data_IF_951257127774
#
_entry.id   IF_951257127774
#
_cell.length_a   1.000
_cell.length_b   1.000
_cell.length_c   1.000
_cell.angle_alpha   90.00
_cell.angle_beta   90.00
_cell.angle_gamma   90.00
#
_symmetry.space_group_name_H-M   'P 1'
#
loop_
_entity.id
_entity.type
_entity.pdbx_description
1 polymer ?
#
# COMPACT_ATOMS: atom_id res chain seq x y z
N UNK A 1 100.99 20.37 42.78
CA UNK A 1 100.66 19.37 41.77
C UNK A 1 101.20 19.61 40.01
N UNK A 2 102.21 18.88 40.39
CA UNK A 2 103.47 19.80 39.20
C UNK A 2 103.37 18.89 37.66
N UNK A 3 102.90 19.43 37.16
CA UNK A 3 102.68 19.17 35.75
C UNK A 3 103.79 18.97 35.24
N UNK A 4 104.02 17.64 34.04
CA UNK A 4 105.33 16.95 33.40
C UNK A 4 105.62 18.26 32.62
N UNK A 5 107.22 18.71 32.80
CA UNK A 5 107.99 19.73 32.12
C UNK A 5 107.15 20.81 30.85
N UNK A 6 107.03 19.30 30.11
CA UNK A 6 106.85 19.51 28.88
C UNK A 6 104.98 20.13 28.96
N UNK A 7 104.69 19.86 29.86
CA UNK A 7 103.00 20.75 29.78
C UNK A 7 103.37 21.72 29.80
N UNK A 8 104.02 22.21 30.95
CA UNK A 8 104.27 23.61 31.70
C UNK A 8 104.98 24.27 30.50
N UNK A 9 105.86 24.01 30.16
CA UNK A 9 106.44 24.25 28.57
C UNK A 9 105.42 24.82 27.53
N UNK A 10 104.29 24.13 27.49
CA UNK A 10 103.34 23.91 26.41
C UNK A 10 102.77 24.96 27.16
N UNK A 11 101.89 25.56 28.26
CA UNK A 11 101.10 25.94 28.58
C UNK A 11 101.61 27.86 28.67
N UNK A 12 103.38 28.05 28.76
CA UNK A 12 103.78 29.25 29.18
C UNK A 12 103.85 29.31 27.56
N UNK A 13 104.70 28.71 26.44
CA UNK A 13 104.58 29.41 25.59
C UNK A 13 103.13 29.67 24.95
N UNK A 14 102.21 28.95 25.49
CA UNK A 14 100.40 29.31 25.04
C UNK A 14 100.11 30.82 25.64
N UNK A 15 101.07 30.61 26.99
CA UNK A 15 100.40 32.02 27.18
C UNK A 15 101.29 33.13 26.75
N UNK A 16 102.45 32.90 26.52
CA UNK A 16 103.44 33.34 26.09
C UNK A 16 102.61 34.44 24.55
N UNK A 17 102.20 32.96 23.11
CA UNK A 17 101.28 33.09 21.94
C UNK A 17 100.23 34.19 22.60
N UNK A 18 99.20 34.17 23.19
CA UNK A 18 98.33 34.80 23.46
C UNK A 18 98.49 36.56 23.98
N UNK A 19 99.64 36.52 24.39
CA UNK A 19 100.72 37.90 24.77
C UNK A 19 100.99 38.44 23.46
N UNK A 20 101.24 37.95 22.37
CA UNK A 20 101.78 38.62 21.41
C UNK A 20 103.39 37.88 21.35
N UNK A 21 103.65 37.40 22.20
CA UNK A 21 105.13 36.94 21.93
C UNK A 21 105.75 35.91 21.43
N UNK A 22 107.22 35.91 20.89
CA UNK A 22 107.45 34.68 20.00
C UNK A 22 107.36 33.48 20.60
N UNK A 23 106.63 32.55 20.07
CA UNK A 23 106.69 31.27 20.39
C UNK A 23 108.37 30.48 19.77
N UNK A 24 108.40 29.46 20.17
CA UNK A 24 109.14 28.29 19.81
C UNK A 24 108.05 27.57 18.39
N UNK A 25 109.17 27.23 17.17
CA UNK A 25 108.71 26.53 16.13
C UNK A 25 108.00 25.29 16.72
N UNK A 26 108.79 24.66 17.53
CA UNK A 26 108.25 23.64 17.79
C UNK A 26 106.47 23.80 18.38
N UNK A 27 105.94 24.07 19.46
CA UNK A 27 105.17 24.79 19.88
C UNK A 27 104.10 24.81 18.77
N UNK A 28 104.00 25.69 17.58
CA UNK A 28 103.58 25.80 16.34
C UNK A 28 103.06 24.82 15.23
N UNK A 29 104.06 24.14 15.40
CA UNK A 29 103.67 22.70 14.80
C UNK A 29 103.03 21.82 15.45
N UNK A 30 103.34 21.55 16.66
CA UNK A 30 102.02 20.86 17.64
C UNK A 30 100.98 21.15 17.72
N UNK A 31 100.85 22.70 17.56
CA UNK A 31 98.82 23.25 17.93
C UNK A 31 99.13 23.22 15.83
N UNK A 32 99.67 23.14 15.16
CA UNK A 32 98.96 22.87 13.39
C UNK A 32 98.66 21.77 13.52
N UNK A 33 99.50 20.35 14.00
CA UNK A 33 99.13 19.38 13.87
C UNK A 33 97.72 18.71 14.74
N UNK A 34 97.52 19.35 16.12
CA UNK A 34 96.41 19.14 16.94
C UNK A 34 95.30 20.27 16.09
N UNK A 35 95.25 21.00 15.47
CA UNK A 35 94.09 21.33 14.58
C UNK A 35 94.11 20.90 13.49
N UNK A 36 95.09 19.79 12.29
CA UNK A 36 94.58 19.27 11.23
C UNK A 36 94.20 17.88 11.95
N UNK A 37 94.14 17.38 12.98
CA UNK A 37 93.78 16.24 13.39
C UNK A 37 92.31 16.37 14.07
N UNK A 38 92.01 17.51 14.56
CA UNK A 38 90.71 17.99 15.01
C UNK A 38 89.51 18.40 13.70
N UNK A 39 90.51 19.40 12.68
CA UNK A 39 89.96 19.12 11.44
C UNK A 39 89.47 17.90 10.90
N UNK A 40 90.26 16.70 10.90
CA UNK A 40 89.63 15.58 10.68
C UNK A 40 88.79 14.83 10.81
N UNK A 41 88.85 14.92 12.43
CA UNK A 41 87.63 14.39 13.10
C UNK A 41 86.62 14.91 12.99
N UNK A 42 86.24 16.34 13.03
CA UNK A 42 85.19 17.09 12.36
C UNK A 42 84.86 16.69 11.00
N UNK A 43 85.77 16.19 10.46
CA UNK A 43 85.01 16.53 8.84
C UNK A 43 84.22 14.45 8.94
N UNK A 44 85.04 13.79 9.25
CA UNK A 44 84.73 12.36 9.48
C UNK A 44 83.31 12.33 10.25
N UNK A 45 83.52 12.42 11.33
CA UNK A 45 82.20 12.99 12.34
C UNK A 45 80.66 13.77 11.31
N UNK A 46 80.74 14.74 10.72
CA UNK A 46 80.28 15.34 9.65
C UNK A 46 79.60 14.69 8.53
N UNK A 47 80.56 13.71 7.90
CA UNK A 47 80.39 12.63 6.88
C UNK A 47 79.42 11.56 7.57
N UNK A 48 79.65 11.29 8.94
CA UNK A 48 78.77 9.89 9.61
C UNK A 48 77.64 10.33 9.72
N UNK A 49 77.32 11.53 10.40
CA UNK A 49 75.77 12.05 10.42
C UNK A 49 75.13 12.22 8.95
N UNK A 50 76.12 13.17 7.93
CA UNK A 50 75.54 13.14 6.77
C UNK A 50 74.82 12.10 6.16
N UNK A 51 76.03 10.77 6.46
CA UNK A 51 75.17 9.67 6.07
C UNK A 51 74.23 8.93 6.73
N UNK A 52 73.69 9.32 7.68
CA UNK A 52 72.58 8.86 8.76
C UNK A 52 71.37 10.19 8.36
N UNK A 53 71.71 10.79 8.75
CA UNK A 53 70.53 11.76 7.69
C UNK A 53 69.86 11.27 6.51
N UNK A 54 70.55 11.00 5.25
CA UNK A 54 70.60 10.41 4.44
C UNK A 54 69.23 8.86 4.40
N UNK A 55 70.10 8.10 5.24
CA UNK A 55 69.56 7.03 5.48
C UNK A 55 68.20 7.14 6.28
N UNK A 56 67.94 8.38 6.70
CA UNK A 56 66.81 8.82 7.62
C UNK A 56 65.75 9.20 7.08
N UNK A 57 66.13 10.11 5.95
CA UNK A 57 65.25 10.38 5.30
C UNK A 57 64.84 9.34 4.08
N UNK A 58 65.58 8.60 3.49
CA UNK A 58 65.41 7.10 2.87
C UNK A 58 64.23 6.13 3.48
N UNK A 59 64.58 6.33 5.19
CA UNK A 59 63.23 5.75 5.83
C UNK A 59 61.92 6.09 5.89
N UNK A 60 62.11 7.60 6.09
CA UNK A 60 60.64 8.20 6.03
C UNK A 60 60.01 8.38 4.72
N UNK A 61 60.49 8.26 3.49
CA UNK A 61 59.91 8.46 2.58
C UNK A 61 59.34 6.93 2.21
N UNK A 62 60.24 5.77 2.48
CA UNK A 62 59.15 4.21 2.01
C UNK A 62 58.25 4.86 2.99
N UNK A 63 58.27 4.82 4.38
CA UNK A 63 57.05 5.10 5.61
C UNK A 63 55.77 5.65 5.17
N UNK A 64 55.99 6.86 3.78
CA UNK A 64 55.42 7.32 3.61
C UNK A 64 54.42 6.68 2.49
N UNK A 65 55.33 6.22 1.89
CA UNK A 65 55.15 5.45 0.15
C UNK A 65 53.96 4.19 1.37
N UNK A 66 54.34 3.38 1.92
CA UNK A 66 53.57 2.42 3.10
C UNK A 66 52.41 3.01 3.52
N UNK A 67 52.29 3.85 4.37
CA UNK A 67 51.51 4.31 4.90
C UNK A 67 49.97 5.26 4.24
N UNK A 68 50.90 5.64 2.19
CA UNK A 68 49.89 5.84 1.49
C UNK A 68 49.13 4.74 0.98
N UNK A 69 49.67 3.90 0.19
CA UNK A 69 49.74 2.33 -0.53
C UNK A 69 48.21 1.85 1.18
N UNK A 70 48.84 1.81 2.37
CA UNK A 70 47.98 1.26 3.43
C UNK A 70 46.32 2.14 3.44
N UNK A 71 46.55 3.46 3.50
CA UNK A 71 45.43 4.58 3.38
C UNK A 71 44.55 4.68 2.23
N UNK A 72 44.89 4.18 1.14
CA UNK A 72 44.36 3.81 -0.21
C UNK A 72 43.68 2.47 0.16
N UNK A 73 44.16 1.14 0.31
CA UNK A 73 43.80 0.06 0.83
C UNK A 73 42.17 0.19 1.86
N UNK A 74 42.68 0.78 3.06
CA UNK A 74 41.63 1.17 3.94
C UNK A 74 40.36 1.64 3.40
N UNK A 75 40.88 2.70 2.42
CA UNK A 75 39.48 3.29 1.47
C UNK A 75 38.87 2.53 1.09
N UNK A 76 39.52 1.83 0.26
CA UNK A 76 38.49 0.96 -0.92
C UNK A 76 37.54 -0.35 -0.01
N UNK A 77 38.07 -0.41 1.16
CA UNK A 77 37.55 -1.64 2.29
C UNK A 77 35.98 -0.35 2.30
N UNK A 78 36.70 0.78 2.96
CA UNK A 78 35.19 1.39 3.67
C UNK A 78 34.11 1.21 2.57
N UNK A 79 34.57 2.05 1.14
CA UNK A 79 33.38 2.09 0.03
C UNK A 79 32.82 1.00 -0.38
N UNK A 80 33.74 -0.19 -0.49
CA UNK A 80 33.11 -1.85 -0.64
C UNK A 80 32.22 -2.44 0.63
N UNK A 81 32.66 -1.82 1.73
CA UNK A 81 31.61 -1.88 3.12
C UNK A 81 30.45 -1.49 2.73
N UNK A 82 30.64 -0.16 2.52
CA UNK A 82 28.89 0.94 2.49
C UNK A 82 28.46 0.14 1.02
N UNK A 83 29.09 0.14 0.32
CA UNK A 83 28.03 -0.63 -0.65
C UNK A 83 27.45 -1.94 -0.41
N UNK A 84 28.27 -2.95 0.06
CA UNK A 84 27.69 -4.13 1.05
C UNK A 84 26.30 -3.55 1.82
N UNK A 85 26.48 -2.57 2.72
CA UNK A 85 25.53 -2.37 3.70
C UNK A 85 24.43 -1.67 3.12
N UNK A 86 24.50 -1.13 1.62
CA UNK A 86 23.32 -0.49 0.90
C UNK A 86 22.71 -1.62 0.34
N UNK A 87 23.42 -2.39 -0.08
CA UNK A 87 22.74 -3.79 -0.43
C UNK A 87 22.23 -5.01 0.32
N UNK A 88 22.91 -4.57 1.12
CA UNK A 88 21.74 -5.62 2.92
C UNK A 88 20.57 -4.63 2.90
N UNK A 89 20.77 -3.34 2.93
CA UNK A 89 19.54 -2.59 3.27
C UNK A 89 18.55 -2.56 2.02
N UNK A 90 18.72 -2.50 0.99
CA UNK A 90 17.58 -3.05 -0.24
C UNK A 90 17.28 -4.45 0.05
N UNK A 91 18.42 -5.38 0.31
CA UNK A 91 17.13 -6.71 0.73
C UNK A 91 16.60 -7.23 1.55
N UNK A 92 16.83 -6.09 2.49
CA UNK A 92 15.59 -6.04 4.06
C UNK A 92 14.57 -5.49 3.28
N UNK A 93 14.48 -4.28 2.49
CA UNK A 93 13.09 -3.87 2.27
C UNK A 93 12.44 -5.03 1.25
N UNK A 94 13.32 -5.78 0.64
CA UNK A 94 12.72 -6.16 -0.11
C UNK A 94 11.84 -7.60 0.22
N UNK A 95 12.71 -8.22 1.58
CA UNK A 95 12.79 -9.39 2.28
C UNK A 95 11.11 -8.85 2.82
N UNK A 96 10.98 -7.90 3.34
CA UNK A 96 9.77 -7.28 4.29
C UNK A 96 8.55 -7.01 3.03
N UNK A 97 9.33 -6.83 2.11
CA UNK A 97 7.49 -6.78 0.84
C UNK A 97 7.36 -8.20 0.55
N UNK A 98 7.84 -9.08 0.23
CA UNK A 98 7.59 -10.72 0.23
C UNK A 98 7.38 -10.92 1.67
N UNK A 99 7.77 -10.98 2.43
CA UNK A 99 6.89 -10.88 4.35
C UNK A 99 5.13 -11.09 3.92
N UNK A 100 5.32 -9.49 3.26
CA UNK A 100 3.40 -8.80 3.78
C UNK A 100 2.74 -9.65 2.48
N UNK A 101 3.32 -9.94 1.41
CA UNK A 101 2.84 -10.80 0.13
C UNK A 101 2.56 -11.79 0.83
N UNK A 102 3.35 -12.92 1.50
CA UNK A 102 2.81 -14.23 1.84
C UNK A 102 2.31 -13.51 2.93
N UNK A 103 2.13 -12.88 3.77
CA UNK A 103 1.11 -12.80 4.36
C UNK A 103 -0.83 -12.56 3.83
N UNK A 104 -0.60 -11.50 3.14
CA UNK A 104 -1.85 -11.64 2.09
C UNK A 104 -2.01 -13.05 1.52
N UNK A 105 -1.32 -13.91 1.00
CA UNK A 105 -1.49 -15.53 0.37
C UNK A 105 -1.92 -16.21 1.45
N UNK A 106 -1.85 -15.77 2.27
CA UNK A 106 -1.81 -16.82 3.65
C UNK A 106 -3.92 -16.11 4.13
N UNK A 107 -3.74 -15.30 4.64
CA UNK A 107 -5.52 -14.51 4.73
C UNK A 107 -6.63 -15.00 3.24
N UNK A 108 -6.02 -14.80 1.66
CA UNK A 108 -6.72 -15.08 0.90
C UNK A 108 -7.33 -16.33 0.73
N UNK A 109 -6.21 -17.67 1.39
CA UNK A 109 -6.17 -18.76 1.53
C UNK A 109 -7.43 -18.90 2.29
N UNK A 110 -7.18 -18.29 3.72
CA UNK A 110 -7.87 -18.87 4.95
C UNK A 110 -9.29 -18.06 4.43
N UNK A 111 -9.85 -16.92 3.85
CA UNK A 111 -11.07 -16.18 3.24
C UNK A 111 -11.48 -17.19 2.23
N UNK A 112 -10.87 -17.75 1.18
CA UNK A 112 -11.59 -19.01 0.19
C UNK A 112 -12.07 -20.54 0.90
N UNK A 113 -11.24 -20.61 2.09
CA UNK A 113 -11.38 -21.89 3.10
C UNK A 113 -12.85 -21.71 3.43
N UNK A 114 -13.17 -20.69 4.37
CA UNK A 114 -14.23 -20.55 4.85
C UNK A 114 -15.23 -19.86 4.31
N UNK A 115 -15.28 -19.38 3.12
CA UNK A 115 -16.24 -19.60 1.95
C UNK A 115 -16.67 -20.66 1.27
N UNK A 116 -15.54 -21.47 1.24
CA UNK A 116 -16.11 -23.04 1.30
C UNK A 116 -17.16 -23.91 1.92
N UNK A 117 -16.90 -23.48 2.92
CA UNK A 117 -17.19 -24.03 4.18
C UNK A 117 -19.06 -23.76 4.57
N UNK A 118 -18.94 -22.25 4.60
CA UNK A 118 -20.14 -21.42 4.10
C UNK A 118 -21.16 -21.54 2.74
N UNK A 119 -20.50 -22.23 1.71
CA UNK A 119 -21.50 -22.40 0.65
C UNK A 119 -21.72 -24.41 1.00
N UNK A 120 -21.34 -25.04 1.35
CA UNK A 120 -21.20 -26.60 1.62
C UNK A 120 -22.41 -26.21 2.94
N UNK A 121 -22.50 -25.63 3.62
CA UNK A 121 -23.47 -25.38 4.85
C UNK A 121 -24.58 -25.07 4.15
N UNK A 122 -25.02 -24.29 2.75
CA UNK A 122 -25.88 -23.88 2.55
C UNK A 122 -26.36 -24.63 1.74
N UNK A 123 -25.40 -25.72 1.15
CA UNK A 123 -25.74 -26.51 -0.22
C UNK A 123 -26.67 -27.65 0.71
N UNK A 124 -25.84 -27.97 1.92
CA UNK A 124 -26.89 -29.04 3.11
C UNK A 124 -28.52 -28.58 3.37
N UNK A 125 -28.00 -27.01 3.71
CA UNK A 125 -29.66 -26.30 4.21
C UNK A 125 -30.55 -26.17 3.21
N UNK A 126 -30.00 -26.08 1.68
CA UNK A 126 -31.43 -26.11 1.05
C UNK A 126 -31.35 -27.35 0.51
N UNK A 127 -30.62 -28.92 0.19
CA UNK A 127 -31.17 -30.06 0.25
C UNK A 127 -31.66 -30.41 1.20
N UNK A 128 -31.38 -30.04 3.02
CA UNK A 128 -32.51 -30.75 3.89
C UNK A 128 -34.10 -29.86 3.75
N UNK A 129 -34.21 -28.76 3.18
CA UNK A 129 -35.36 -27.93 2.99
C UNK A 129 -35.69 -28.72 1.52
N UNK A 130 -35.38 -29.13 0.51
CA UNK A 130 -35.85 -29.80 -0.57
C UNK A 130 -36.44 -31.21 -0.16
N UNK A 131 -35.65 -31.58 0.69
CA UNK A 131 -36.29 -33.38 1.11
C UNK A 131 -37.47 -33.33 2.04
N UNK A 132 -37.41 -31.66 2.81
CA UNK A 132 -39.00 -31.57 3.76
C UNK A 132 -39.44 -31.27 2.60
N UNK A 133 -39.82 -30.45 1.60
CA UNK A 133 -40.91 -30.16 0.83
C UNK A 133 -41.37 -31.32 -0.04
N UNK A 134 -40.15 -32.20 -0.21
CA UNK A 134 -40.52 -33.47 -1.07
C UNK A 134 -41.52 -34.68 -0.21
N UNK A 135 -41.32 -34.53 1.18
CA UNK A 135 -42.22 -35.37 2.12
C UNK A 135 -43.59 -34.47 2.00
N UNK A 136 -43.15 -33.34 2.56
CA UNK A 136 -45.23 -32.62 2.36
C UNK A 136 -45.73 -32.54 0.53
N UNK A 137 -45.31 -32.61 0.06
CA UNK A 137 -45.84 -32.86 -1.25
C UNK A 137 -46.38 -34.10 -1.74
N UNK A 138 -45.32 -35.48 -0.83
CA UNK A 138 -45.95 -36.56 -0.79
C UNK A 138 -47.30 -36.87 -0.01
N UNK A 139 -47.55 -36.09 0.67
CA UNK A 139 -48.44 -36.06 2.05
C UNK A 139 -49.76 -35.34 1.41
N UNK A 140 -49.23 -34.21 0.57
CA UNK A 140 -50.52 -33.61 0.02
C UNK A 140 -51.11 -34.54 -1.41
N UNK A 141 -50.22 -34.80 -2.08
CA UNK A 141 -50.71 -35.94 -3.25
C UNK A 141 -51.67 -37.08 -2.42
N UNK A 142 -51.38 -37.33 -1.66
CA UNK A 142 -52.33 -38.72 -0.95
C UNK A 142 -53.76 -37.81 -0.91
N UNK A 143 -53.42 -36.70 -0.13
CA UNK A 143 -54.81 -36.16 0.86
C UNK A 143 -55.96 -35.55 -1.03
N UNK A 144 -54.84 -35.13 -2.03
CA UNK A 144 -55.65 -34.83 -3.33
C UNK A 144 -56.56 -35.63 -3.54
N UNK A 145 -55.53 -37.10 -3.35
CA UNK A 145 -55.94 -38.44 -4.42
C UNK A 145 -57.20 -38.73 -3.15
N UNK A 146 -57.29 -38.72 -1.85
CA UNK A 146 -58.60 -39.10 -1.19
C UNK A 146 -59.64 -38.41 -1.45
N UNK A 147 -59.04 -36.86 -2.02
CA UNK A 147 -59.96 -35.99 -2.19
C UNK A 147 -61.02 -35.74 -3.25
N UNK A 148 -59.82 -36.37 -4.51
CA UNK A 148 -60.59 -36.62 -5.97
C UNK A 148 -61.66 -37.87 -6.07
N UNK A 149 -61.25 -38.62 -5.38
CA UNK A 149 -61.95 -39.91 -5.15
C UNK A 149 -63.21 -39.81 -4.11
N UNK A 150 -63.65 -38.51 -3.56
CA UNK A 150 -64.83 -38.65 -2.86
C UNK A 150 -65.06 -37.56 -4.10
N UNK A 151 -65.08 -36.68 -4.93
CA UNK A 151 -65.64 -35.39 -5.63
C UNK A 151 -65.94 -36.19 -7.17
N UNK A 152 -65.54 -37.08 -7.59
CA UNK A 152 -65.52 -37.83 -8.98
C UNK A 152 -66.67 -38.46 -8.98
N UNK A 153 -67.63 -38.71 -7.12
CA UNK A 153 -69.09 -39.10 -7.13
C UNK A 153 -70.08 -38.40 -7.23
N UNK A 154 -69.80 -36.75 -7.55
CA UNK A 154 -70.46 -35.55 -7.77
C UNK A 154 -70.23 -34.56 -8.54
N UNK A 155 -71.62 -34.62 -9.03
CA UNK A 155 -72.14 -33.36 -9.68
C UNK A 155 -71.89 -33.43 -11.23
N UNK A 156 -72.86 -33.61 -12.75
CA UNK A 156 -73.02 -32.92 -13.73
C UNK A 156 -74.20 -31.53 -13.46
N UNK A 157 -73.64 -30.55 -14.50
CA UNK A 157 -74.47 -29.34 -14.76
C UNK A 157 -75.10 -28.29 -13.74
N UNK A 158 -75.46 -27.63 -14.03
CA UNK A 158 -75.87 -26.75 -14.88
C UNK A 158 -75.58 -25.15 -15.09
N UNK A 159 -75.39 -24.54 -16.32
CA UNK A 159 -75.56 -22.79 -15.97
C UNK A 159 -76.35 -22.66 -16.17
N UNK A 160 -76.79 -21.07 -15.75
CA UNK A 160 -77.91 -20.38 -15.92
C UNK A 160 -77.33 -18.87 -15.69
N UNK A 161 -77.98 -17.80 -16.10
CA UNK A 161 -77.69 -16.44 -15.72
C UNK A 161 -77.79 -15.64 -14.76
N UNK A 162 -78.67 -16.55 -13.78
CA UNK A 162 -78.25 -15.55 -12.51
C UNK A 162 -77.04 -15.39 -12.00
N UNK A 163 -76.16 -15.86 -11.94
CA UNK A 163 -74.37 -15.75 -11.63
C UNK A 163 -74.00 -14.38 -12.02
N UNK A 164 -74.32 -13.45 -13.09
CA UNK A 164 -73.53 -12.20 -13.50
C UNK A 164 -73.27 -11.38 -12.24
N UNK A 165 -74.09 -11.03 -11.56
CA UNK A 165 -74.18 -10.78 -10.39
C UNK A 165 -73.45 -11.17 -8.97
N UNK A 166 -73.63 -12.56 -8.97
CA UNK A 166 -72.81 -13.24 -8.35
C UNK A 166 -71.39 -13.42 -8.00
N UNK A 167 -70.62 -13.23 -9.49
CA UNK A 167 -69.58 -14.01 -10.34
C UNK A 167 -69.15 -12.13 -9.66
N UNK A 168 -69.74 -11.41 -10.25
CA UNK A 168 -69.01 -9.61 -9.97
C UNK A 168 -68.84 -9.52 -8.55
N UNK A 169 -70.09 -9.67 -7.74
CA UNK A 169 -69.60 -10.05 -6.20
C UNK A 169 -68.63 -11.03 -5.89
N UNK A 170 -68.26 -12.19 -6.45
CA UNK A 170 -67.27 -13.07 -6.13
C UNK A 170 -65.92 -12.13 -6.46
N UNK A 171 -65.77 -11.58 -7.79
CA UNK A 171 -64.61 -11.11 -8.53
C UNK A 171 -64.23 -10.00 -7.27
N UNK A 172 -65.33 -8.77 -7.03
CA UNK A 172 -64.65 -8.05 -6.14
C UNK A 172 -64.14 -8.43 -4.78
N UNK A 173 -65.15 -9.72 -3.85
CA UNK A 173 -64.59 -9.87 -2.82
C UNK A 173 -62.65 -10.82 -3.08
N UNK A 174 -62.61 -11.10 -4.09
CA UNK A 174 -61.15 -11.46 -4.94
C UNK A 174 -60.90 -10.27 -4.63
N UNK A 175 -60.59 -9.11 -5.39
CA UNK A 175 -59.97 -7.82 -5.77
C UNK A 175 -59.82 -6.61 -5.25
N UNK A 176 -60.90 -6.43 -4.26
CA UNK A 176 -60.87 -5.62 -3.10
C UNK A 176 -60.37 -5.90 -1.81
N UNK A 177 -59.63 -4.75 -0.97
CA UNK A 177 -59.55 -5.17 0.17
C UNK A 177 -60.46 -5.62 1.36
N UNK A 178 -60.62 -6.26 2.42
CA UNK A 178 -61.67 -6.36 3.26
C UNK A 178 -61.41 -5.22 4.45
N UNK A 179 -60.70 -3.91 4.15
CA UNK A 179 -60.79 -2.72 5.15
C UNK A 179 -61.66 -2.13 4.59
N UNK A 180 -63.13 -2.07 4.86
CA UNK A 180 -64.25 -1.41 4.92
C UNK A 180 -63.85 0.07 5.59
N UNK A 181 -62.65 -0.06 6.71
CA UNK A 181 -62.51 1.30 7.56
C UNK A 181 -61.96 1.82 7.17
N UNK A 182 -61.08 2.02 5.68
CA UNK A 182 -60.23 2.65 5.40
C UNK A 182 -61.50 3.41 4.25
N UNK A 183 -62.19 2.99 3.38
CA UNK A 183 -63.15 3.36 2.83
C UNK A 183 -63.91 4.59 3.64
N UNK A 184 -64.65 4.48 4.93
CA UNK A 184 -65.48 5.18 5.35
C UNK A 184 -64.49 6.42 6.31
N UNK A 185 -63.19 6.36 6.28
CA UNK A 185 -62.28 7.49 6.13
C UNK A 185 -62.36 8.24 5.18
N UNK A 186 -62.25 7.60 3.83
CA UNK A 186 -62.12 8.52 2.71
C UNK A 186 -63.03 8.98 2.55
N UNK A 187 -63.97 8.26 2.66
CA UNK A 187 -65.73 9.04 2.80
C UNK A 187 -66.13 10.52 3.51
N UNK A 188 -65.31 10.34 5.04
CA UNK A 188 -65.17 11.00 6.13
C UNK A 188 -64.79 12.57 5.91
N UNK A 189 -63.45 12.04 5.08
CA UNK A 189 -61.84 13.13 4.77
C UNK A 189 -62.65 13.69 3.19
N UNK A 190 -63.14 13.24 3.14
CA UNK A 190 -64.25 14.02 1.09
C UNK A 190 -65.55 14.62 1.72
N UNK A 191 -65.82 14.79 2.48
CA UNK A 191 -67.40 15.23 3.12
C UNK A 191 -67.57 16.17 3.12
N UNK A 192 -66.78 16.90 2.14
CA UNK A 192 -66.64 18.64 1.76
C UNK A 192 -67.66 18.56 0.39
N UNK A 193 -67.62 17.36 -0.59
CA UNK A 193 -67.90 16.86 -1.53
C UNK A 193 -69.58 16.70 -1.16
N UNK A 194 -70.79 16.90 -2.10
CA UNK A 194 -72.00 16.76 -1.95
C UNK A 194 -72.61 15.37 -2.17
N UNK A 195 -71.53 14.46 -2.99
CA UNK A 195 -71.95 13.15 -3.08
C UNK A 195 -71.29 12.13 -2.50
N UNK A 196 -69.81 12.65 -1.58
CA UNK A 196 -69.20 11.89 -0.64
C UNK A 196 -70.22 11.92 0.45
N UNK A 197 -71.04 13.16 0.89
CA UNK A 197 -71.57 13.67 2.08
C UNK A 197 -72.57 12.18 2.30
N UNK A 198 -73.41 11.94 0.93
CA UNK A 198 -74.60 11.45 0.04
C UNK A 198 -74.69 10.00 0.55
N UNK A 199 -73.46 9.73 0.17
CA UNK A 199 -72.66 7.96 0.29
C UNK A 199 -72.63 8.07 1.33
N UNK A 200 -71.76 8.59 2.25
CA UNK A 200 -71.84 8.49 3.54
C UNK A 200 -72.97 8.09 4.71
N UNK A 201 -74.29 9.35 3.85
CA UNK A 201 -75.31 9.15 5.26
C UNK A 201 -76.41 7.80 4.51
N UNK A 202 -75.70 7.18 3.74
CA UNK A 202 -76.52 6.02 3.00
C UNK A 202 -75.73 4.83 3.30
N UNK A 203 -74.72 5.39 4.13
CA UNK A 203 -73.53 4.10 3.44
C UNK A 203 -74.05 2.39 4.52
N UNK A 204 -74.63 2.37 5.41
CA UNK A 204 -75.36 1.43 6.07
C UNK A 204 -76.71 0.77 5.15
N UNK A 205 -77.08 0.87 4.07
CA UNK A 205 -77.77 0.70 3.02
C UNK A 205 -77.50 0.61 1.68
N UNK A 206 -75.92 1.04 1.76
CA UNK A 206 -75.35 0.41 0.10
C UNK A 206 -74.84 -1.00 0.35
N UNK A 207 -74.95 -1.48 -1.03
CA UNK A 207 -74.86 -3.20 -1.18
C UNK A 207 -73.20 -3.34 -1.14
N UNK A 208 -72.83 -4.37 -0.51
CA UNK A 208 -71.50 -5.21 -0.37
C UNK A 208 -70.89 -4.75 -1.65
N UNK A 209 -71.02 -4.17 -2.59
CA UNK A 209 -70.69 -5.06 -4.38
C UNK A 209 -70.23 -3.03 -4.36
N UNK A 210 -71.48 -2.23 -3.93
CA UNK A 210 -70.92 -0.95 -3.94
C UNK A 210 -69.42 -0.05 -2.64
N UNK A 211 -69.71 -0.99 -1.98
CA UNK A 211 -68.94 -0.80 -0.56
C UNK A 211 -67.38 -0.72 -1.19
N UNK A 212 -67.20 -2.37 -1.41
CA UNK A 212 -66.06 -2.71 -2.08
C UNK A 212 -65.75 -1.62 -3.22
N UNK A 213 -66.25 -1.31 -4.61
CA UNK A 213 -66.62 -0.62 -5.39
C UNK A 213 -65.50 0.78 -4.70
N UNK A 214 -66.29 1.54 -3.74
CA UNK A 214 -66.15 2.80 -3.20
C UNK A 214 -64.86 2.22 -2.09
N UNK A 215 -63.95 1.58 -1.86
CA UNK A 215 -63.40 1.13 -1.46
C UNK A 215 -61.95 1.15 -2.25
N UNK A 216 -61.91 0.47 -3.60
CA UNK A 216 -60.79 0.30 -4.50
C UNK A 216 -61.20 1.85 -5.23
N UNK A 217 -61.80 2.94 -5.02
CA UNK A 217 -61.99 4.26 -5.31
C UNK A 217 -60.76 4.99 -4.13
N UNK A 218 -60.81 4.38 -2.78
CA UNK A 218 -60.35 4.80 -2.07
C UNK A 218 -58.87 4.55 -2.41
N UNK A 219 -58.23 3.01 -2.19
CA UNK A 219 -57.49 2.77 -2.82
C UNK A 219 -56.46 3.44 -4.34
N UNK A 220 -57.19 3.98 -4.80
CA UNK A 220 -57.13 4.28 -6.30
C UNK A 220 -56.87 5.76 -5.85
N UNK A 221 -57.14 6.38 -5.00
CA UNK A 221 -57.06 8.07 -4.88
C UNK A 221 -55.60 7.95 -3.50
N UNK A 222 -55.32 6.94 -2.74
CA UNK A 222 -54.02 6.75 -1.86
C UNK A 222 -52.94 6.82 -2.50
N UNK A 223 -52.66 5.77 -3.87
CA UNK A 223 -52.31 5.51 -4.32
C UNK A 223 -51.72 6.05 -5.95
N UNK A 224 -52.66 7.40 -6.11
CA UNK A 224 -52.51 8.17 -6.91
C UNK A 224 -51.47 9.44 -5.70
N UNK A 225 -51.91 10.00 -4.64
CA UNK A 225 -51.36 10.97 -3.80
C UNK A 225 -49.66 10.03 -3.81
N UNK A 226 -49.66 8.72 -3.35
CA UNK A 226 -48.44 8.30 -2.97
C UNK A 226 -47.27 8.21 -4.34
N UNK A 227 -48.01 7.92 -5.66
CA UNK A 227 -47.31 8.23 -7.17
C UNK A 227 -46.39 9.32 -7.07
N UNK A 228 -47.13 10.71 -6.67
CA UNK A 228 -47.00 12.42 -6.97
C UNK A 228 -46.17 12.58 -5.86
N UNK A 229 -46.02 11.58 -4.59
CA UNK A 229 -44.69 12.00 -3.36
C UNK A 229 -43.84 11.16 -4.04
N UNK A 230 -43.83 10.35 -4.68
CA UNK A 230 -42.77 9.52 -5.37
C UNK A 230 -42.08 9.96 -6.51
N UNK A 231 -42.88 10.96 -7.34
CA UNK A 231 -42.46 11.81 -8.41
C UNK A 231 -41.46 12.77 -7.93
N UNK A 232 -42.25 13.62 -7.00
CA UNK A 232 -41.18 14.60 -6.41
C UNK A 232 -39.63 14.02 -5.49
N UNK A 233 -40.47 13.05 -4.49
CA UNK A 233 -38.73 11.68 -4.06
C UNK A 233 -37.92 11.82 -5.34
N UNK A 234 -38.11 11.68 -6.18
CA UNK A 234 -37.41 11.14 -7.37
C UNK A 234 -36.72 12.05 -8.06
N UNK A 235 -37.65 13.30 -8.21
CA UNK A 235 -36.67 14.78 -8.79
C UNK A 235 -35.84 15.34 -8.10
N UNK A 236 -36.16 15.13 -6.74
CA UNK A 236 -35.10 15.75 -5.42
C UNK A 236 -33.91 14.97 -5.97
N UNK A 237 -33.83 13.40 -5.41
CA UNK A 237 -33.19 12.14 -5.63
C UNK A 237 -32.42 12.66 -6.99
N UNK A 238 -32.55 13.10 -8.49
CA UNK A 238 -31.54 13.54 -9.64
C UNK A 238 -31.16 14.81 -9.61
N UNK A 239 -31.78 15.60 -8.94
CA UNK A 239 -31.03 17.19 -8.75
C UNK A 239 -29.73 17.04 -7.58
N UNK A 240 -29.78 16.06 -6.63
CA UNK A 240 -29.09 15.51 -5.31
C UNK A 240 -27.75 14.77 -6.13
N UNK A 241 -28.33 14.27 -7.12
CA UNK A 241 -27.31 12.75 -7.63
C UNK A 241 -26.53 14.27 -8.41
N UNK A 242 -26.94 15.17 -9.36
CA UNK A 242 -26.51 16.07 -9.98
C UNK A 242 -25.60 17.31 -8.99
N UNK A 243 -26.12 17.69 -8.24
CA UNK A 243 -24.95 18.43 -7.10
C UNK A 243 -23.70 17.24 -6.79
N UNK A 244 -23.99 16.45 -6.48
CA UNK A 244 -22.84 15.40 -5.64
C UNK A 244 -21.89 14.83 -6.91
N UNK A 245 -22.62 15.26 -8.34
CA UNK A 245 -21.73 15.30 -9.50
C UNK A 245 -20.83 16.16 -9.92
N UNK A 246 -21.32 17.33 -9.66
CA UNK A 246 -20.81 18.57 -9.87
C UNK A 246 -19.37 18.72 -9.07
N UNK A 247 -20.14 18.46 -7.51
CA UNK A 247 -18.75 18.17 -6.32
C UNK A 247 -17.62 17.27 -6.36
N UNK A 248 -17.66 15.91 -6.99
CA UNK A 248 -16.89 15.28 -7.38
C UNK A 248 -16.19 15.89 -8.75
N UNK A 249 -17.35 16.33 -9.45
CA UNK A 249 -15.84 17.22 -10.65
C UNK A 249 -15.44 17.81 -9.99
N UNK A 250 -15.25 18.66 -9.26
CA UNK A 250 -14.61 20.42 -8.46
C UNK A 250 -13.18 19.14 -7.23
N UNK A 251 -13.99 18.58 -7.36
CA UNK A 251 -12.87 17.42 -6.03
C UNK A 251 -11.86 16.75 -7.08
N UNK A 252 -11.94 16.08 -7.52
CA UNK A 252 -11.41 15.23 -8.83
C UNK A 252 -10.10 16.11 -10.08
N UNK A 253 -10.60 17.40 -10.26
CA UNK A 253 -9.91 18.64 -10.71
C UNK A 253 -9.09 19.29 -9.70
N UNK A 254 -9.30 19.32 -8.41
CA UNK A 254 -8.12 19.76 -7.26
C UNK A 254 -7.12 18.49 -6.90
N UNK A 255 -8.05 17.30 -6.67
CA UNK A 255 -6.63 16.12 -6.49
C UNK A 255 -5.93 16.13 -7.76
N UNK A 256 -6.25 16.41 -9.46
CA UNK A 256 -5.33 16.38 -10.42
C UNK A 256 -3.86 17.40 -10.02
N UNK A 257 -4.85 18.38 -9.74
CA UNK A 257 -3.66 19.50 -9.28
C UNK A 257 -2.77 19.56 -7.97
N UNK A 258 -2.95 19.25 -7.01
CA UNK A 258 -2.15 18.65 -5.93
C UNK A 258 -1.65 17.67 -6.09
N UNK A 259 -1.68 15.97 -7.41
CA UNK A 259 -0.86 14.95 -7.54
C UNK A 259 0.11 15.93 -8.28
N UNK A 260 -0.27 16.87 -9.61
CA UNK A 260 0.88 17.70 -10.25
C UNK A 260 1.83 18.35 -9.42
N UNK A 261 0.99 19.53 -8.37
CA UNK A 261 1.98 19.43 -7.24
C UNK A 261 2.92 18.79 -6.40
N UNK A 262 2.68 17.82 -6.19
CA UNK A 262 3.51 16.68 -5.40
C UNK A 262 4.35 16.75 -6.24
N UNK A 263 4.38 16.01 -7.79
CA UNK A 263 5.23 15.55 -8.22
C UNK A 263 6.12 16.53 -9.09
N UNK A 264 6.08 17.62 -8.96
CA UNK A 264 6.93 19.35 -9.17
C UNK A 264 7.78 19.13 -8.13
N UNK A 265 7.31 18.96 -6.96
CA UNK A 265 7.61 18.68 -5.32
C UNK A 265 9.17 18.08 -5.75
N UNK A 266 8.67 16.52 -6.04
CA UNK A 266 9.56 15.23 -6.30
C UNK A 266 10.84 15.87 -7.36
N UNK A 267 10.51 16.62 -7.67
CA UNK A 267 11.47 16.65 -9.14
C UNK A 267 12.41 18.09 -8.61
N UNK A 268 12.29 18.77 -8.29
CA UNK A 268 12.92 20.17 -7.67
C UNK A 268 14.37 19.70 -6.71
N UNK A 269 14.41 18.75 -6.44
CA UNK A 269 15.45 18.57 -5.50
C UNK A 269 16.93 17.59 -6.28
N UNK A 270 17.09 17.72 -7.54
CA UNK A 270 18.39 17.63 -7.77
C UNK A 270 18.99 19.10 -8.50
N UNK A 271 19.87 19.40 -7.90
CA UNK A 271 20.37 21.14 -8.33
C UNK A 271 22.12 21.01 -7.46
N UNK A 272 22.97 20.01 -7.93
CA UNK A 272 24.48 20.06 -7.39
C UNK A 272 25.51 19.18 -7.81
N UNK A 273 26.24 20.58 -8.57
CA UNK A 273 26.83 20.62 -10.10
C UNK A 273 28.70 20.09 -9.62
N UNK A 274 28.61 19.83 -10.81
CA UNK A 274 30.26 19.21 -11.35
C UNK A 274 30.80 18.32 -11.16
N UNK A 275 32.26 17.53 -11.62
CA UNK A 275 32.91 18.37 -12.72
C UNK A 275 33.95 16.83 -13.41
N UNK A 276 33.61 16.77 -14.81
CA UNK A 276 34.92 16.36 -15.72
C UNK A 276 34.87 14.44 -15.32
N UNK A 277 35.49 13.77 -16.43
CA UNK A 277 36.31 14.39 -17.68
C UNK A 277 36.00 12.63 -18.66
N UNK A 278 35.84 12.67 -19.85
CA UNK A 278 37.18 11.87 -20.86
C UNK A 278 36.88 10.54 -20.70
N UNK A 279 36.28 9.78 -21.67
CA UNK A 279 37.03 9.37 -23.24
C UNK A 279 38.05 8.10 -23.00
N UNK A 280 37.71 7.10 -23.25
CA UNK A 280 39.30 5.86 -23.43
C UNK A 280 38.43 4.57 -24.21
N UNK A 281 38.77 4.24 -25.16
CA UNK A 281 38.68 3.47 -26.31
C UNK A 281 39.44 2.09 -26.24
N UNK A 282 38.94 1.24 -26.07
CA UNK A 282 40.02 0.08 -26.80
C UNK A 282 39.44 -1.39 -26.22
N UNK A 283 39.10 -2.19 -27.44
CA UNK A 283 39.35 -3.54 -27.92
C UNK A 283 38.87 -4.59 -27.49
N UNK A 284 38.27 -5.36 -28.81
CA UNK A 284 37.39 -6.48 -28.69
C UNK A 284 38.65 -7.70 -28.01
N UNK A 285 37.62 -8.83 -27.97
CA UNK A 285 37.98 -10.80 -28.11
C UNK A 285 36.61 -11.36 -27.17
N UNK A 286 35.79 -12.08 -27.84
CA UNK A 286 35.54 -13.18 -28.45
C UNK A 286 35.75 -14.19 -27.52
N UNK A 287 34.87 -15.19 -26.90
CA UNK A 287 33.93 -16.08 -26.96
C UNK A 287 34.88 -17.37 -27.03
N UNK A 288 34.21 -18.29 -25.98
CA UNK A 288 33.13 -18.98 -25.82
C UNK A 288 33.28 -20.26 -25.20
N UNK A 289 32.36 -20.97 -24.72
CA UNK A 289 31.18 -20.76 -23.98
C UNK A 289 31.14 -21.79 -22.13
N UNK A 290 30.05 -21.78 -21.65
CA UNK A 290 29.80 -22.71 -20.25
C UNK A 290 28.30 -22.54 -20.53
N UNK A 291 27.50 -24.36 -20.85
CA UNK A 291 26.44 -24.37 -20.38
C UNK A 291 25.92 -23.66 -19.48
N UNK A 292 24.63 -22.96 -19.57
CA UNK A 292 23.35 -22.83 -18.73
C UNK A 292 22.05 -23.25 -19.32
N UNK A 293 21.33 -23.51 -18.56
CA UNK A 293 19.62 -23.73 -18.84
C UNK A 293 18.74 -22.18 -19.60
N UNK A 294 17.68 -22.27 -20.25
CA UNK A 294 17.25 -21.64 -20.47
C UNK A 294 15.81 -21.47 -19.63
N UNK A 295 16.00 -21.21 -18.19
CA UNK A 295 14.92 -20.92 -16.86
C UNK A 295 15.02 -19.62 -16.51
N UNK A 296 15.41 -19.25 -16.41
CA UNK A 296 15.46 -17.70 -15.27
C UNK A 296 14.57 -16.82 -16.14
N UNK A 297 12.96 -16.41 -15.84
CA UNK A 297 12.42 -15.30 -15.87
C UNK A 297 12.76 -14.75 -14.38
N UNK A 298 13.24 -13.61 -14.92
CA UNK A 298 13.83 -12.69 -14.61
C UNK A 298 12.27 -12.13 -14.43
N UNK A 299 11.44 -12.08 -13.19
CA UNK A 299 10.63 -11.27 -12.52
C UNK A 299 11.13 -9.97 -12.51
N UNK A 300 10.66 -9.02 -13.21
CA UNK A 300 11.08 -7.62 -13.24
C UNK A 300 10.24 -6.95 -12.11
N UNK A 301 10.65 -7.14 -10.90
CA UNK A 301 10.01 -6.30 -9.98
C UNK A 301 9.51 -4.79 -9.58
N UNK A 302 10.24 -3.89 -10.39
CA UNK A 302 9.95 -2.62 -10.70
C UNK A 302 8.73 -2.11 -11.19
N UNK A 303 8.17 -3.17 -11.78
CA UNK A 303 6.56 -2.35 -12.36
C UNK A 303 5.35 -2.96 -11.21
N UNK A 304 5.85 -3.95 -10.21
CA UNK A 304 4.54 -3.90 -9.06
C UNK A 304 4.49 -3.26 -7.69
N UNK A 305 4.85 -1.61 -8.02
CA UNK A 305 4.46 -0.60 -7.10
C UNK A 305 2.82 -0.13 -6.57
N UNK A 306 1.78 -0.85 -6.76
CA UNK A 306 0.66 -1.31 -6.32
C UNK A 306 0.51 -2.54 -5.41
N UNK A 307 0.80 -2.28 -3.51
CA UNK A 307 0.48 -3.06 -3.08
C UNK A 307 -1.24 -3.93 -3.25
N UNK A 308 -1.48 -4.75 -3.56
CA UNK A 308 -2.41 -5.40 -3.44
C UNK A 308 -3.14 -5.14 -2.27
N UNK A 309 -4.42 -4.61 -2.34
CA UNK A 309 -5.45 -5.26 -1.25
C UNK A 309 -6.03 -6.69 -0.76
N UNK A 310 -5.95 -7.18 0.54
CA UNK A 310 -6.22 -8.89 0.57
C UNK A 310 -7.97 -8.74 0.17
N UNK A 311 -8.11 -9.84 -0.13
CA UNK A 311 -9.47 -10.18 -0.95
C UNK A 311 -10.91 -9.86 0.31
N UNK A 312 -11.53 -8.77 0.13
CA UNK A 312 -12.83 -8.77 0.48
C UNK A 312 -13.60 -9.83 0.68
N UNK A 313 -13.93 -10.41 2.29
CA UNK A 313 -14.82 -11.71 2.36
C UNK A 313 -16.31 -11.63 1.58
N UNK A 314 -15.95 -12.61 0.76
CA UNK A 314 -17.03 -12.13 -0.44
C UNK A 314 -18.60 -12.38 0.13
N UNK A 315 -19.00 -11.03 -0.52
CA UNK A 315 -20.29 -10.85 0.34
C UNK A 315 -21.07 -11.99 0.03
N UNK A 316 -21.97 -12.21 0.92
CA UNK A 316 -23.05 -13.50 0.66
C UNK A 316 -24.16 -12.83 0.16
N UNK A 317 -24.12 -13.70 -1.20
CA UNK A 317 -25.36 -13.30 -2.11
C UNK A 317 -25.92 -13.93 -1.48
N UNK A 318 -26.71 -13.75 -0.18
CA UNK A 318 -28.06 -14.56 -0.44
C UNK A 318 -29.33 -13.70 -0.09
N UNK A 319 -30.10 -14.24 -1.30
CA UNK A 319 -31.39 -13.53 -2.06
C UNK A 319 -32.29 -12.58 -1.20
N UNK A 320 -32.39 -12.53 0.70
CA UNK A 320 -32.85 -11.67 1.31
C UNK A 320 -31.92 -10.02 1.36
N UNK A 321 -30.79 -10.01 0.95
CA UNK A 321 -30.45 -9.03 1.21
C UNK A 321 -31.08 -7.35 0.36
N UNK A 322 -31.65 -7.34 0.06
CA UNK A 322 -32.64 -6.57 -0.63
C UNK A 322 -33.43 -5.78 0.06
N UNK A 323 -34.12 -5.81 1.59
CA UNK A 323 -34.70 -5.09 1.69
C UNK A 323 -34.04 -4.02 3.14
N UNK A 324 -34.38 -3.14 2.87
CA UNK A 324 -34.32 -1.65 4.11
C UNK A 324 -32.72 -1.77 4.14
N UNK A 325 -32.42 -0.29 3.19
CA UNK A 325 -31.82 0.82 4.07
C UNK A 325 -32.63 2.07 4.08
N UNK A 326 -32.12 2.60 5.18
CA UNK A 326 -32.88 3.91 5.82
C UNK A 326 -32.55 4.91 4.72
#
# INVERSE_FOLDING_TARGET
MDFPPEIDDYIKESIDHCLGLPVSSRTLHIKLLASHESQRQLRDQHLSLLAKLKAKDELIERARFEANMNAQAVKRFVEENQKLASECESLVTQCQKLERECALYDHDREALMEFGNEADERAQEAHARALELERDLGLLEQELKKYKQGNESVDSSSASTLGEEDLLESLLATVASKDESSTYAFLNANSENEYCKKLLTMWNCLEPSTRRVLSLVAEVKTLENDKEHLRINLDRAEEEVKLLFDENSMLDEENKRLAKRCKERNHTGSGGKLTGSTSAKSNKRKSSPKTNSPMARKIDFDEIDSARQPLSPLRNNSPDCRMYKK
#
